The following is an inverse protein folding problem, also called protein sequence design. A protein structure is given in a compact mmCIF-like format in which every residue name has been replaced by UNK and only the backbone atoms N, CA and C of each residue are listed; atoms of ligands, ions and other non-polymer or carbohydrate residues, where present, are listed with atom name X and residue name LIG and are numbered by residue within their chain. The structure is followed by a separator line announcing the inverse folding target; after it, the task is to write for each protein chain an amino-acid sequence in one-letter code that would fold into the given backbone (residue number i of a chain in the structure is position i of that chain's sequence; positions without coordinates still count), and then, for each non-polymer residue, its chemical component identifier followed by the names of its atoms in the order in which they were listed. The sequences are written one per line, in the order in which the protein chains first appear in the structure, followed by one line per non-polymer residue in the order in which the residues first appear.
data_IF_298943201439
#
_entry.id   IF_298943201439
#
_cell.length_a   1.000
_cell.length_b   1.000
_cell.length_c   1.000
_cell.angle_alpha   90.00
_cell.angle_beta   90.00
_cell.angle_gamma   90.00
#
_symmetry.space_group_name_H-M   'P 1'
#
loop_
_entity.id
_entity.type
_entity.pdbx_description
1 polymer ?
#
# COMPACT_ATOMS: atom_id res chain seq x y z
N UNK A 1 -3.36 -15.09 4.56
CA UNK A 1 -2.68 -13.25 4.23
C UNK A 1 -0.78 -13.41 4.00
N UNK A 2 -0.94 -12.62 2.74
CA UNK A 2 0.21 -12.56 2.14
C UNK A 2 0.98 -11.26 2.72
N UNK A 3 1.86 -10.42 3.11
CA UNK A 3 2.19 -9.44 3.18
C UNK A 3 3.59 -9.25 2.11
N UNK A 4 3.14 -7.86 1.21
CA UNK A 4 3.92 -7.56 0.39
C UNK A 4 4.38 -6.16 0.42
N UNK A 5 5.63 -5.81 0.20
CA UNK A 5 6.47 -4.54 0.31
C UNK A 5 6.91 -3.68 -0.66
N UNK A 6 6.05 -2.50 -1.16
CA UNK A 6 5.77 -1.14 -1.98
C UNK A 6 6.91 -0.17 -1.93
N UNK A 7 7.94 0.01 -2.80
CA UNK A 7 8.53 1.20 -2.80
C UNK A 7 7.83 2.39 -2.79
N UNK A 8 7.61 3.04 -2.45
CA UNK A 8 6.94 4.49 -2.66
C UNK A 8 7.76 5.87 -2.68
N UNK A 9 7.55 6.63 -3.02
CA UNK A 9 9.02 8.11 -2.93
C UNK A 9 8.93 8.54 -1.51
N UNK A 10 7.82 8.30 -0.62
CA UNK A 10 8.02 8.65 0.56
C UNK A 10 8.23 7.58 1.56
N UNK A 11 8.65 6.23 1.34
CA UNK A 11 9.89 5.04 1.65
C UNK A 11 8.38 3.64 1.51
N UNK A 12 9.32 2.70 2.14
CA UNK A 12 8.34 1.25 1.94
C UNK A 12 7.18 1.21 2.96
N UNK A 13 5.67 0.67 2.22
CA UNK A 13 5.13 0.79 2.63
C UNK A 13 4.34 -0.94 2.55
N UNK A 14 4.42 -1.54 3.14
CA UNK A 14 3.74 -2.76 3.45
C UNK A 14 2.04 -2.87 3.43
N UNK A 15 1.95 -3.97 2.32
CA UNK A 15 0.34 -3.90 2.06
C UNK A 15 -0.09 -5.48 2.45
N UNK A 16 -1.03 -5.67 3.64
CA UNK A 16 -1.65 -6.74 3.13
C UNK A 16 -2.46 -7.73 2.61
N UNK A 17 -2.29 -8.08 1.80
CA UNK A 17 -3.03 -9.02 1.12
C UNK A 17 -3.30 -10.58 1.21
N UNK A 18 -5.25 -10.50 1.29
CA UNK A 18 -5.74 -11.12 1.72
C UNK A 18 -6.26 -12.01 0.56
N UNK A 19 -6.04 -13.26 0.34
CA UNK A 19 -6.20 -14.36 -0.56
C UNK A 19 -7.51 -15.45 -0.49
N UNK A 20 -8.38 -15.62 -1.02
CA UNK A 20 -9.05 -16.86 -0.94
C UNK A 20 -9.36 -17.48 -2.21
N UNK A 21 -8.99 -18.87 -1.98
CA UNK A 21 -9.14 -19.46 -3.10
C UNK A 21 -8.33 -19.71 -4.47
N UNK A 22 -7.31 -19.19 -4.50
CA UNK A 22 -6.37 -18.26 -5.58
C UNK A 22 -6.73 -16.92 -5.86
N UNK A 23 -7.69 -16.14 -5.51
CA UNK A 23 -7.97 -15.07 -5.64
C UNK A 23 -7.88 -13.96 -4.96
N UNK A 24 -7.55 -13.00 -5.25
CA UNK A 24 -6.76 -11.41 -4.13
C UNK A 24 -8.49 -11.34 -4.04
N UNK A 25 -8.94 -11.60 -2.75
CA UNK A 25 -10.41 -10.46 -1.93
C UNK A 25 -9.67 -9.53 -1.67
N UNK A 26 -8.54 -9.04 -1.37
CA UNK A 26 -8.44 -7.92 -0.88
C UNK A 26 -6.26 -7.10 -0.71
N UNK A 27 -6.79 -6.11 -0.63
CA UNK A 27 -5.41 -5.45 -0.31
C UNK A 27 -5.49 -4.32 0.78
N UNK A 28 -4.26 -3.74 1.58
CA UNK A 28 -4.53 -3.27 2.77
C UNK A 28 -3.60 -2.49 3.08
N UNK A 29 -3.32 -1.50 2.91
CA UNK A 29 -1.49 -0.84 3.53
C UNK A 29 -1.68 -0.70 5.19
N UNK A 30 -0.36 -0.82 5.24
CA UNK A 30 -0.26 -0.88 7.24
C UNK A 30 -0.63 0.86 7.56
N UNK A 31 -1.37 1.04 8.18
CA UNK A 31 -1.62 2.55 8.76
C UNK A 31 -0.46 3.25 9.45
N UNK A 32 0.00 2.56 10.08
CA UNK A 32 1.60 3.08 10.55
C UNK A 32 2.75 3.79 9.43
N UNK A 33 2.40 2.95 8.32
CA UNK A 33 4.01 3.12 7.25
C UNK A 33 2.95 4.03 6.06
N UNK A 34 1.56 4.35 6.17
CA UNK A 34 0.91 5.50 5.74
C UNK A 34 0.84 6.63 6.66
N UNK A 35 1.31 6.87 7.69
CA UNK A 35 1.39 7.80 8.48
C UNK A 35 2.42 8.02 8.61
N UNK A 36 3.69 7.61 8.20
CA UNK A 36 4.98 8.09 8.29
C UNK A 36 5.17 8.54 7.20
N UNK A 37 4.59 7.94 5.55
CA UNK A 37 4.81 8.38 4.22
C UNK A 37 4.14 9.74 4.25
N UNK A 38 2.81 9.91 4.58
CA UNK A 38 1.90 10.86 5.51
C UNK A 38 2.66 12.32 5.78
N UNK A 39 3.33 11.94 6.56
CA UNK A 39 4.03 12.88 7.64
C UNK A 39 5.38 13.44 6.50
N UNK A 40 6.49 12.77 5.43
CA UNK A 40 7.07 13.26 4.97
C UNK A 40 6.92 13.32 3.81
N UNK A 41 5.33 13.18 3.25
CA UNK A 41 5.21 14.26 1.90
C UNK A 41 4.33 15.10 2.32
N UNK A 42 3.89 15.50 3.35
CA UNK A 42 3.01 16.61 4.09
C UNK A 42 1.72 16.89 3.09
N UNK A 43 1.51 15.20 3.07
CA UNK A 43 -0.07 14.84 2.48
C UNK A 43 -0.70 14.52 3.62
N UNK A 44 -1.94 14.38 3.36
CA UNK A 44 -3.37 13.54 3.90
C UNK A 44 -3.16 11.90 3.96
N UNK A 45 -3.19 11.66 4.77
CA UNK A 45 -2.88 9.39 5.02
C UNK A 45 -3.69 9.11 4.00
N UNK A 46 -5.18 9.83 4.00
CA UNK A 46 -6.02 9.70 2.80
C UNK A 46 -5.68 9.57 1.15
N UNK A 47 -4.89 10.52 0.75
CA UNK A 47 -3.66 10.84 -0.24
C UNK A 47 -2.69 10.04 -0.22
N UNK A 48 -1.92 9.70 0.66
CA UNK A 48 -1.43 8.62 0.59
C UNK A 48 -1.61 7.34 0.22
N UNK A 49 -2.60 7.01 1.19
CA UNK A 49 -3.57 5.38 0.99
C UNK A 49 -3.85 5.58 -0.18
N UNK A 50 -4.18 6.16 -1.13
CA UNK A 50 -4.72 6.24 -2.55
C UNK A 50 -3.98 5.81 -3.42
N UNK A 51 -2.31 6.76 -3.28
CA UNK A 51 -1.25 6.82 -4.01
C UNK A 51 -0.50 5.41 -3.96
N UNK A 52 -0.41 4.68 -2.64
CA UNK A 52 -0.20 3.67 -2.38
C UNK A 52 -0.53 2.51 -3.34
N UNK A 53 -2.11 2.69 -3.61
CA UNK A 53 -2.80 1.71 -4.15
C UNK A 53 -2.71 1.85 -5.43
N UNK A 54 -2.65 3.04 -5.12
CA UNK A 54 -2.26 3.28 -7.15
C UNK A 54 -0.73 2.20 -8.17
N UNK A 55 0.02 2.61 -6.96
CA UNK A 55 1.07 1.93 -7.36
C UNK A 55 1.27 -0.02 -6.81
N UNK A 56 0.60 0.43 -5.95
CA UNK A 56 0.21 -1.49 -5.98
C UNK A 56 -0.26 -2.55 -7.41
N UNK A 57 -1.61 -1.40 -7.39
CA UNK A 57 -2.10 -2.32 -8.61
C UNK A 57 -1.69 -2.09 -9.96
N UNK A 58 -0.65 -1.09 -10.27
CA UNK A 58 0.51 -0.87 -11.06
C UNK A 58 1.95 -1.76 -11.14
N UNK A 59 1.80 -1.93 -10.20
CA UNK A 59 3.20 -3.28 -10.04
C UNK A 59 2.53 -4.80 -9.89
N UNK A 60 1.27 -4.66 -10.16
CA UNK A 60 0.48 -6.36 -10.45
C UNK A 60 0.34 -6.55 -11.85
N UNK A 61 0.24 -5.19 -12.77
CA UNK A 61 0.28 -5.72 -14.45
C UNK A 61 1.53 -5.43 -14.80
N UNK A 62 2.68 -5.28 -14.19
CA UNK A 62 4.19 -5.50 -14.85
C UNK A 62 4.31 -7.14 -14.99
#
# INVERSE_FOLDING_TARGET
RETTEIESPWGTVRIKIARHEGEEVGASPEYEDLKRAAGKAELPIKEIHRQVMELYHRGEKG
#
